data_IF_181890798621
#
_entry.id   IF_181890798621
#
_cell.length_a   1.000
_cell.length_b   1.000
_cell.length_c   1.000
_cell.angle_alpha   90.00
_cell.angle_beta   90.00
_cell.angle_gamma   90.00
#
_symmetry.space_group_name_H-M   'P 1'
#
loop_
_entity.id
_entity.type
_entity.pdbx_description
1 polymer ?
#
# COMPACT_ATOMS: atom_id res chain seq x y z
N UNK A 1 -24.72 35.51 33.44
CA UNK A 1 -23.56 35.36 32.90
C UNK A 1 -23.07 36.67 32.17
N UNK A 2 -21.94 37.53 32.51
CA UNK A 2 -21.76 38.38 31.36
C UNK A 2 -21.32 37.99 29.94
N UNK A 3 -21.80 39.19 28.84
CA UNK A 3 -21.68 38.73 27.82
C UNK A 3 -19.95 37.91 27.26
N UNK A 4 -19.11 38.40 27.80
CA UNK A 4 -17.75 37.94 27.89
C UNK A 4 -17.82 37.05 28.46
N UNK A 5 -18.19 36.13 29.27
CA UNK A 5 -17.78 34.86 29.63
C UNK A 5 -18.61 33.79 29.03
N UNK A 6 -19.70 34.07 28.53
CA UNK A 6 -20.83 33.34 27.26
C UNK A 6 -19.55 33.46 26.04
N UNK A 7 -19.12 34.62 25.91
CA UNK A 7 -18.15 34.01 24.39
C UNK A 7 -16.82 33.33 24.63
N UNK A 8 -16.12 33.28 25.99
CA UNK A 8 -15.03 32.68 26.38
C UNK A 8 -15.20 31.45 26.75
N UNK A 9 -16.38 30.82 27.05
CA UNK A 9 -16.48 29.20 27.08
C UNK A 9 -17.24 28.88 25.70
N UNK A 10 -18.20 29.71 24.50
CA UNK A 10 -18.01 28.98 22.74
C UNK A 10 -16.68 28.99 22.85
N UNK A 11 -15.63 30.12 23.27
CA UNK A 11 -14.21 29.94 22.23
C UNK A 11 -13.39 28.37 23.24
N UNK A 12 -13.17 28.42 24.28
CA UNK A 12 -13.16 26.73 24.67
C UNK A 12 -13.89 25.82 23.99
N UNK A 13 -15.20 25.66 24.25
CA UNK A 13 -15.65 24.35 23.48
C UNK A 13 -15.16 24.38 21.86
N UNK A 14 -15.30 25.12 20.94
CA UNK A 14 -14.53 25.62 19.77
C UNK A 14 -13.14 25.36 19.99
N UNK A 15 -12.41 25.38 20.61
CA UNK A 15 -10.85 25.20 20.95
C UNK A 15 -10.80 23.52 21.24
N UNK A 16 -11.69 23.41 22.32
CA UNK A 16 -11.64 21.95 22.40
C UNK A 16 -12.28 20.76 21.55
N UNK A 17 -13.36 21.09 19.96
CA UNK A 17 -13.12 20.47 19.25
C UNK A 17 -12.43 20.36 18.74
N UNK A 18 -11.59 21.30 18.15
CA UNK A 18 -10.41 21.47 17.13
C UNK A 18 -9.12 20.67 17.54
N UNK A 19 -9.35 20.30 18.49
CA UNK A 19 -8.34 19.75 19.17
C UNK A 19 -8.28 18.65 18.94
N UNK A 20 -9.60 18.11 19.04
CA UNK A 20 -10.23 16.33 19.06
C UNK A 20 -10.18 16.18 17.85
N UNK A 21 -10.86 16.97 16.65
CA UNK A 21 -10.62 16.45 15.38
C UNK A 21 -9.08 16.47 14.90
N UNK A 22 -8.42 17.47 15.31
CA UNK A 22 -7.06 16.91 14.97
C UNK A 22 -6.45 15.59 15.55
N UNK A 23 -6.72 15.59 16.95
CA UNK A 23 -6.31 14.09 17.26
C UNK A 23 -6.76 13.03 16.66
N UNK A 24 -7.72 13.33 16.13
CA UNK A 24 -8.62 12.39 15.12
C UNK A 24 -8.07 12.15 13.69
N UNK A 25 -7.58 12.94 13.46
CA UNK A 25 -7.12 13.22 12.06
C UNK A 25 -5.50 12.28 12.23
N UNK A 26 -4.54 12.72 13.48
CA UNK A 26 -3.63 12.26 13.30
C UNK A 26 -3.47 10.95 13.61
N UNK A 27 -4.64 10.58 13.98
CA UNK A 27 -4.83 8.87 15.09
C UNK A 27 -5.16 7.89 13.38
N UNK A 28 -5.89 8.73 12.35
CA UNK A 28 -6.19 8.44 11.47
C UNK A 28 -5.00 7.73 10.41
N UNK A 29 -3.93 9.23 9.96
CA UNK A 29 -3.05 8.94 9.82
C UNK A 29 -1.51 8.07 9.67
N UNK A 30 -1.90 8.19 11.19
CA UNK A 30 -0.73 6.79 12.37
C UNK A 30 -1.63 5.34 11.72
N UNK A 31 -2.79 5.11 11.86
CA UNK A 31 -3.26 3.82 11.57
C UNK A 31 -3.60 3.18 9.99
N UNK A 32 -3.21 4.61 9.37
CA UNK A 32 -2.91 4.11 7.56
C UNK A 32 -1.87 4.45 7.53
N UNK A 33 -0.87 4.13 8.26
CA UNK A 33 0.97 3.82 8.04
C UNK A 33 0.89 2.77 8.45
N UNK A 34 0.99 2.26 10.50
CA UNK A 34 0.47 1.23 10.54
C UNK A 34 0.19 -0.25 9.49
N UNK A 35 -0.81 0.29 9.14
CA UNK A 35 -1.72 -1.06 8.15
C UNK A 35 -1.15 -0.98 6.67
N UNK A 36 -0.36 0.28 6.55
CA UNK A 36 0.97 0.11 5.21
C UNK A 36 2.23 -0.67 5.73
N UNK A 37 2.45 -0.70 6.67
CA UNK A 37 4.04 -1.87 7.61
C UNK A 37 3.65 -3.03 7.76
N UNK A 38 2.23 -3.20 8.57
CA UNK A 38 1.85 -4.83 8.76
C UNK A 38 1.36 -5.49 6.95
N UNK A 39 1.16 -5.00 6.27
CA UNK A 39 1.09 -5.10 4.98
C UNK A 39 2.50 -5.56 4.01
N UNK A 40 3.16 -4.61 4.49
CA UNK A 40 4.71 -4.84 3.99
C UNK A 40 5.11 -5.99 4.75
N UNK A 41 5.60 -6.16 6.02
CA UNK A 41 5.94 -7.34 7.05
C UNK A 41 5.13 -8.76 5.99
N UNK A 42 3.67 -8.55 5.82
CA UNK A 42 3.26 -9.59 5.46
C UNK A 42 3.38 -10.06 4.12
N UNK A 43 4.18 -9.45 3.60
CA UNK A 43 4.59 -9.23 2.08
C UNK A 43 6.35 -10.04 1.85
N UNK A 44 6.78 -9.72 2.70
CA UNK A 44 8.49 -9.90 3.38
C UNK A 44 8.61 -11.66 3.99
N UNK A 45 7.36 -11.66 4.52
CA UNK A 45 7.27 -13.09 5.30
C UNK A 45 6.69 -13.88 4.10
N UNK A 46 5.70 -13.52 3.24
CA UNK A 46 5.51 -14.53 1.97
C UNK A 46 6.29 -14.82 1.19
N UNK A 47 7.65 -13.67 0.93
CA UNK A 47 8.63 -13.44 0.04
C UNK A 47 9.47 -14.68 0.44
N UNK A 48 10.00 -14.59 1.89
CA UNK A 48 10.86 -15.56 2.75
C UNK A 48 10.08 -17.23 2.67
N UNK A 49 9.04 -17.21 2.81
CA UNK A 49 8.25 -18.36 2.85
C UNK A 49 8.41 -19.12 1.51
N UNK A 50 8.80 -18.61 0.36
CA UNK A 50 8.95 -18.81 -0.93
C UNK A 50 10.24 -19.28 -1.12
N UNK A 51 11.09 -18.25 -0.40
CA UNK A 51 12.74 -18.61 -0.65
C UNK A 51 13.05 -19.84 -0.02
N UNK A 52 12.30 -20.12 1.50
CA UNK A 52 12.60 -21.24 2.36
C UNK A 52 12.10 -22.25 1.27
N UNK A 53 11.30 -22.23 0.74
CA UNK A 53 10.25 -23.64 0.19
C UNK A 53 11.23 -23.67 -1.21
N UNK A 54 11.73 -22.84 -1.95
CA UNK A 54 12.71 -23.22 -3.24
C UNK A 54 14.65 -23.76 -2.47
N UNK A 55 14.63 -22.79 -1.33
CA UNK A 55 16.15 -23.45 -0.91
C UNK A 55 15.75 -25.14 -0.32
N UNK A 56 14.67 -25.60 0.44
CA UNK A 56 14.25 -26.71 0.50
C UNK A 56 13.93 -27.62 -0.55
N UNK A 57 13.66 -26.90 -1.39
CA UNK A 57 13.18 -27.90 -2.84
C UNK A 57 14.79 -27.89 -3.82
N UNK A 58 15.63 -27.15 -3.59
CA UNK A 58 16.81 -27.29 -3.79
C UNK A 58 17.66 -28.32 -3.39
N UNK A 59 17.13 -28.44 -2.05
CA UNK A 59 17.63 -29.87 -1.16
C UNK A 59 17.22 -31.00 -1.49
N UNK A 60 16.16 -31.20 -1.94
CA UNK A 60 15.21 -32.50 -2.43
C UNK A 60 15.61 -32.94 -3.92
N UNK A 61 15.79 -31.80 -4.53
CA UNK A 61 16.51 -32.67 -6.31
C UNK A 61 17.98 -33.58 -6.10
N UNK A 62 18.53 -33.26 -4.92
CA UNK A 62 19.71 -34.13 -4.96
C UNK A 62 19.47 -35.76 -4.53
N UNK A 63 18.27 -35.57 -3.74
CA UNK A 63 18.35 -36.97 -2.96
C UNK A 63 17.09 -38.06 -3.83
N UNK A 64 16.42 -37.95 -4.55
CA UNK A 64 15.34 -38.94 -4.78
C UNK A 64 15.28 -39.38 -6.20
N UNK A 65 15.54 -40.29 -6.62
CA UNK A 65 15.16 -41.31 -7.45
C UNK A 65 13.60 -41.94 -7.18
N UNK A 66 12.98 -42.57 -8.07
CA UNK A 66 11.34 -42.13 -7.63
C UNK A 66 11.20 -43.89 -7.64
N UNK A 67 10.05 -44.05 -6.36
CA UNK A 67 9.25 -45.52 -5.95
C UNK A 67 7.93 -45.11 -6.45
N UNK A 68 7.28 -45.94 -7.01
CA UNK A 68 6.20 -45.97 -6.95
C UNK A 68 5.01 -46.63 -6.11
N UNK A 69 3.87 -45.90 -5.76
CA UNK A 69 2.66 -46.07 -5.35
C UNK A 69 2.08 -45.18 -5.09
N UNK A 70 0.61 -45.97 -5.74
CA UNK A 70 -0.57 -45.40 -5.24
C UNK A 70 -1.73 -44.17 -4.67
N UNK A 71 -2.02 -43.04 -4.84
CA UNK A 71 -2.76 -41.78 -5.24
C UNK A 71 -3.48 -41.60 -5.62
N UNK A 72 -4.31 -42.06 -6.24
CA UNK A 72 -5.49 -41.97 -7.29
C UNK A 72 -6.66 -41.85 -6.72
N UNK A 73 -6.96 -42.18 -5.15
CA UNK A 73 -8.70 -41.93 -4.81
C UNK A 73 -9.08 -41.01 -3.72
N UNK A 74 -7.83 -39.92 -3.39
CA UNK A 74 -7.76 -38.96 -2.30
C UNK A 74 -8.02 -37.71 -3.16
N UNK A 75 -8.39 -37.78 -4.05
CA UNK A 75 -8.06 -36.24 -4.96
C UNK A 75 -9.12 -35.52 -5.06
N UNK A 76 -10.82 -36.09 -5.12
CA UNK A 76 -11.81 -35.31 -4.96
C UNK A 76 -12.63 -34.69 -4.03
N UNK A 77 -12.34 -35.06 -2.54
CA UNK A 77 -12.46 -34.65 -1.81
C UNK A 77 -11.82 -32.88 -1.47
N UNK A 78 -10.72 -33.27 -2.00
CA UNK A 78 -9.52 -31.95 -1.47
C UNK A 78 -9.87 -30.81 -2.00
N UNK A 79 -10.76 -30.85 -2.88
CA UNK A 79 -11.20 -29.57 -3.75
C UNK A 79 -11.25 -28.29 -3.10
N UNK A 80 -11.97 -28.45 -1.69
CA UNK A 80 -12.45 -27.62 -0.56
C UNK A 80 -11.30 -27.01 0.41
N UNK A 81 -10.50 -27.46 0.67
CA UNK A 81 -9.47 -27.47 1.46
C UNK A 81 -7.82 -27.18 0.97
N UNK A 82 -7.33 -26.22 0.79
CA UNK A 82 -5.85 -26.11 0.46
C UNK A 82 -5.31 -27.15 1.25
N UNK A 83 -4.84 -27.67 0.82
CA UNK A 83 -4.05 -28.99 1.41
C UNK A 83 -2.91 -28.81 0.95
N UNK A 84 -1.80 -28.16 2.11
CA UNK A 84 0.02 -28.49 1.76
C UNK A 84 0.39 -29.85 1.88
N UNK A 85 0.80 -30.63 0.76
CA UNK A 85 1.60 -32.26 1.08
C UNK A 85 2.92 -31.81 1.73
N UNK A 86 4.07 -32.27 2.73
CA UNK A 86 4.90 -32.39 3.05
C UNK A 86 5.64 -33.39 3.52
N UNK A 87 6.38 -34.34 2.74
CA UNK A 87 6.35 -35.77 3.08
C UNK A 87 5.14 -36.46 3.66
N UNK A 88 4.84 -37.53 4.48
CA UNK A 88 4.16 -37.95 4.71
C UNK A 88 3.07 -36.94 5.57
N UNK A 89 3.14 -35.85 5.78
CA UNK A 89 2.10 -34.91 6.32
C UNK A 89 1.45 -34.14 5.71
N UNK A 90 0.24 -34.09 6.24
CA UNK A 90 -1.31 -33.66 5.51
C UNK A 90 -0.89 -32.15 6.30
N UNK A 91 -0.70 -30.71 5.83
CA UNK A 91 -1.01 -29.44 6.05
C UNK A 91 -2.01 -28.87 5.72
N UNK A 92 -3.36 -28.56 6.46
CA UNK A 92 -4.29 -27.73 6.18
C UNK A 92 -4.02 -26.54 5.65
N UNK A 93 -3.70 -25.79 4.40
CA UNK A 93 -3.18 -24.23 4.29
C UNK A 93 -4.62 -23.50 4.09
N UNK A 94 -4.40 -22.10 4.93
CA UNK A 94 -5.62 -21.31 4.93
C UNK A 94 -5.92 -21.01 3.08
N UNK A 95 -7.09 -21.05 2.98
CA UNK A 95 -7.27 -20.81 1.16
C UNK A 95 -7.64 -19.42 1.22
N UNK A 96 -6.34 -18.74 0.70
CA UNK A 96 -6.15 -17.34 0.26
C UNK A 96 -7.63 -17.13 -0.30
N UNK A 97 -8.42 -16.09 0.51
CA UNK A 97 -9.59 -15.17 -0.63
C UNK A 97 -9.10 -14.33 -1.15
N UNK A 98 -10.04 -14.78 -2.42
CA UNK A 98 -9.97 -14.16 -3.82
C UNK A 98 -9.80 -12.31 -3.42
N UNK A 99 -8.75 -11.67 -3.72
CA UNK A 99 -9.70 -10.25 -3.76
C UNK A 99 -11.13 -9.61 -3.54
N UNK A 100 -10.92 -8.86 -2.52
CA UNK A 100 -12.87 -8.73 -2.03
C UNK A 100 -12.65 -7.91 -3.42
N UNK A 101 -13.90 -7.78 -3.88
CA UNK A 101 -14.35 -7.42 -5.04
C UNK A 101 -14.60 -5.74 -4.76
N UNK A 102 -14.11 -4.93 -5.27
CA UNK A 102 -14.36 -3.67 -4.61
C UNK A 102 -15.95 -2.88 -4.84
N UNK A 103 -16.15 -2.56 -4.12
CA UNK A 103 -17.92 -2.07 -3.86
C UNK A 103 -17.71 -0.77 -4.81
N UNK A 104 -18.83 -0.66 -5.75
CA UNK A 104 -19.03 0.35 -6.61
C UNK A 104 -18.59 2.08 -5.83
N UNK A 105 -18.81 1.92 -4.80
CA UNK A 105 -18.55 3.38 -4.18
C UNK A 105 -16.94 3.28 -3.91
N UNK A 106 -16.11 2.79 -4.00
CA UNK A 106 -15.25 2.28 -3.30
C UNK A 106 -14.14 2.21 -4.88
N UNK A 107 -14.44 1.72 -5.68
CA UNK A 107 -13.93 2.14 -7.03
C UNK A 107 -14.63 3.66 -7.43
N UNK A 108 -15.06 4.29 -7.46
CA UNK A 108 -15.61 5.64 -7.64
C UNK A 108 -14.48 6.51 -7.12
N UNK A 109 -14.17 6.43 -5.62
CA UNK A 109 -13.29 7.19 -4.37
C UNK A 109 -11.73 6.99 -5.05
N UNK A 110 -11.59 5.86 -5.28
CA UNK A 110 -10.25 5.23 -5.84
C UNK A 110 -9.57 6.17 -7.32
N UNK A 111 -10.56 6.34 -8.02
CA UNK A 111 -11.01 7.01 -9.64
C UNK A 111 -10.66 8.90 -9.48
N UNK A 112 -11.63 9.10 -8.43
CA UNK A 112 -11.63 10.39 -7.52
C UNK A 112 -9.89 10.68 -7.16
N UNK A 113 -10.01 10.15 -6.37
CA UNK A 113 -8.15 10.24 -5.74
C UNK A 113 -7.35 10.27 -7.06
N UNK A 114 -7.22 9.31 -7.75
CA UNK A 114 -6.30 9.33 -8.82
C UNK A 114 -6.31 10.43 -9.69
N UNK A 115 -7.40 10.83 -10.64
CA UNK A 115 -7.91 12.28 -11.41
C UNK A 115 -7.56 13.21 -10.61
N UNK A 116 -7.30 13.39 -9.05
CA UNK A 116 -6.78 14.29 -8.50
C UNK A 116 -5.49 14.36 -8.62
N UNK A 117 -4.92 13.23 -8.06
CA UNK A 117 -3.15 13.14 -8.35
C UNK A 117 -2.65 13.78 -9.74
N UNK A 118 -3.34 12.95 -11.14
CA UNK A 118 -3.05 13.19 -12.26
C UNK A 118 -3.30 15.10 -12.39
N UNK A 119 -4.43 16.04 -12.07
CA UNK A 119 -4.27 17.11 -11.60
C UNK A 119 -3.05 18.05 -11.18
N UNK A 120 -2.78 17.36 -9.90
CA UNK A 120 -1.45 18.14 -9.52
C UNK A 120 -0.11 17.58 -10.01
N UNK A 121 -0.37 17.17 -10.75
CA UNK A 121 0.98 16.56 -11.39
C UNK A 121 1.23 17.30 -12.82
N UNK A 122 0.48 17.39 -13.17
CA UNK A 122 -0.08 18.27 -14.64
C UNK A 122 0.47 19.77 -14.23
N UNK A 123 -0.23 20.54 -12.76
CA UNK A 123 0.34 21.70 -12.31
C UNK A 123 1.38 21.79 -11.93
N UNK A 124 2.68 20.89 -11.83
CA UNK A 124 3.70 20.90 -11.23
C UNK A 124 4.80 20.81 -12.76
N UNK A 125 4.41 19.90 -13.09
CA UNK A 125 4.66 19.86 -14.98
C UNK A 125 5.02 21.38 -15.69
N UNK A 126 3.81 21.83 -15.82
CA UNK A 126 3.70 23.87 -16.42
C UNK A 126 4.53 24.01 -15.48
N UNK A 127 4.83 24.40 -14.10
CA UNK A 127 5.46 25.08 -13.24
C UNK A 127 7.07 24.86 -13.09
N UNK A 128 6.96 23.63 -13.61
CA UNK A 128 8.45 23.02 -13.83
C UNK A 128 9.23 23.33 -15.26
N UNK A 129 8.45 22.96 -16.37
CA UNK A 129 8.72 24.09 -17.55
C UNK A 129 8.62 25.21 -17.50
N UNK A 130 7.91 26.06 -16.82
CA UNK A 130 8.13 27.45 -16.95
C UNK A 130 9.67 27.43 -16.34
N UNK A 131 10.05 26.79 -15.55
CA UNK A 131 11.12 27.25 -14.26
C UNK A 131 12.46 26.79 -15.41
N UNK A 132 12.15 26.07 -16.10
CA UNK A 132 13.29 25.93 -17.12
C UNK A 132 13.14 26.48 -18.00
N UNK A 133 12.17 27.08 -18.92
CA UNK A 133 12.27 27.95 -19.84
C UNK A 133 13.03 29.48 -19.49
N UNK A 134 12.58 29.84 -17.94
CA UNK A 134 13.36 31.17 -17.38
C UNK A 134 14.68 30.89 -17.51
N UNK A 135 15.47 30.06 -16.77
CA UNK A 135 16.61 29.14 -16.51
C UNK A 135 17.35 29.60 -17.99
N UNK A 136 16.68 28.86 -19.20
CA UNK A 136 17.29 29.09 -20.48
C UNK A 136 17.42 30.33 -20.32
N UNK A 137 16.41 31.47 -20.63
CA UNK A 137 16.65 32.79 -21.10
C UNK A 137 17.27 33.15 -20.54
N UNK A 138 17.48 33.16 -18.84
CA UNK A 138 18.33 33.95 -18.17
C UNK A 138 20.15 33.35 -18.74
N UNK A 139 20.63 32.24 -19.08
CA UNK A 139 21.53 31.81 -19.72
C UNK A 139 21.75 32.81 -21.06
N UNK A 140 20.74 33.00 -22.23
CA UNK A 140 20.84 33.21 -23.17
C UNK A 140 21.51 34.93 -22.89
N UNK A 141 20.39 35.51 -22.13
CA UNK A 141 20.74 36.65 -21.50
C UNK A 141 22.22 36.93 -21.41
N UNK A 142 22.47 36.29 -20.19
CA UNK A 142 23.74 36.06 -20.11
C UNK A 142 25.25 36.10 -20.96
N UNK A 143 24.77 35.12 -21.78
CA UNK A 143 25.77 34.92 -22.56
C UNK A 143 26.00 35.93 -24.19
N UNK A 144 24.77 36.89 -24.14
CA UNK A 144 24.39 37.88 -25.14
C UNK A 144 25.03 38.96 -24.44
N UNK A 145 25.01 39.04 -22.91
CA UNK A 145 25.57 40.39 -22.12
C UNK A 145 27.73 40.26 -22.07
N UNK A 146 27.85 38.46 -21.92
CA UNK A 146 29.21 38.73 -22.19
C UNK A 146 29.61 38.64 -23.76
N UNK A 147 29.08 38.82 -24.77
CA UNK A 147 29.49 38.63 -26.43
C UNK A 147 29.34 39.83 -26.64
N UNK A 148 28.51 40.98 -26.64
CA UNK A 148 28.74 42.39 -27.03
C UNK A 148 29.32 43.12 -26.28
#
# INVERSE_FOLDING_TARGET
>A
MTKLVRKLKQMAKKRAHRRTVQKRKVERAQRELERGNEQQSERLEDEVDREMARLNGELEGEATRPSKGDIEEATNAAVKRAVRIVGDLVLDAPVKKRKRQLTRKQAKRKEAMISRGEAVNDSLAKKWDHKKRRVKVRAQIRNEDLHT
#
